data_IF_627165387646
#
_entry.id   IF_627165387646
#
_cell.length_a   1.000
_cell.length_b   1.000
_cell.length_c   1.000
_cell.angle_alpha   90.00
_cell.angle_beta   90.00
_cell.angle_gamma   90.00
#
_symmetry.space_group_name_H-M   'P 1'
#
loop_
_entity.id
_entity.type
_entity.pdbx_description
1 polymer ?
#
# COMPACT_ATOMS: atom_id res chain seq x y z
N UNK A 1 -20.44 -4.50 -14.42
CA UNK A 1 -19.28 -4.37 -13.70
C UNK A 1 -18.85 -5.69 -12.61
N UNK A 2 -18.10 -6.56 -12.99
CA UNK A 2 -17.74 -7.77 -12.20
C UNK A 2 -17.08 -7.20 -11.09
N UNK A 3 -17.31 -7.70 -9.74
CA UNK A 3 -16.41 -6.97 -8.33
C UNK A 3 -14.81 -6.48 -8.60
N UNK A 4 -14.54 -7.59 -8.99
CA UNK A 4 -12.85 -7.80 -9.64
C UNK A 4 -12.53 -6.27 -10.79
N UNK A 5 -13.23 -5.80 -11.64
CA UNK A 5 -13.14 -4.82 -12.43
C UNK A 5 -13.10 -3.77 -11.23
N UNK A 6 -13.69 -3.53 -10.32
CA UNK A 6 -13.93 -2.59 -9.34
C UNK A 6 -12.77 -2.33 -8.55
N UNK A 7 -12.02 -3.37 -8.08
CA UNK A 7 -11.09 -3.59 -7.27
C UNK A 7 -9.75 -3.25 -7.96
N UNK A 8 -9.35 -3.72 -8.96
CA UNK A 8 -8.26 -3.48 -10.13
C UNK A 8 -8.66 -1.76 -10.33
N UNK A 9 -9.88 -1.50 -10.85
CA UNK A 9 -10.14 0.26 -11.04
C UNK A 9 -9.00 0.97 -9.50
N UNK A 10 -9.77 0.54 -8.51
CA UNK A 10 -9.78 1.01 -7.59
C UNK A 10 -7.78 0.67 -7.32
N UNK A 11 -7.53 0.00 -6.75
CA UNK A 11 -5.72 -0.48 -7.19
C UNK A 11 -5.23 0.73 -8.14
N UNK A 12 -5.69 0.50 -9.21
CA UNK A 12 -4.74 1.80 -10.41
C UNK A 12 -5.14 3.39 -9.48
N UNK A 13 -6.19 3.18 -9.31
CA UNK A 13 -6.69 4.94 -9.12
C UNK A 13 -5.31 5.08 -7.69
N UNK A 14 -5.54 4.58 -6.65
CA UNK A 14 -5.14 4.35 -5.68
C UNK A 14 -2.95 4.77 -5.62
N UNK A 15 -3.01 3.37 -6.74
CA UNK A 15 -1.34 3.57 -7.07
C UNK A 15 -1.12 4.91 -7.85
N UNK A 16 -1.77 5.21 -9.07
CA UNK A 16 -1.52 6.43 -9.35
C UNK A 16 -1.44 7.46 -8.70
N UNK A 17 -2.60 7.98 -7.61
CA UNK A 17 -2.77 9.09 -6.89
C UNK A 17 -1.61 8.94 -5.76
N UNK A 18 -1.43 7.79 -5.88
CA UNK A 18 0.09 7.67 -4.41
C UNK A 18 1.09 8.18 -4.82
N UNK A 19 1.82 7.94 -6.24
CA UNK A 19 2.59 7.66 -6.91
C UNK A 19 2.76 9.05 -7.53
N UNK A 20 1.56 10.26 -7.92
CA UNK A 20 1.84 11.68 -7.84
C UNK A 20 1.98 12.45 -6.63
N UNK A 21 1.13 11.87 -5.82
CA UNK A 21 1.39 12.86 -4.15
C UNK A 21 2.95 12.39 -4.00
N UNK A 22 3.73 11.35 -4.21
CA UNK A 22 5.39 10.53 -3.91
C UNK A 22 6.06 12.02 -4.50
N UNK A 23 5.58 12.24 -5.72
CA UNK A 23 6.37 13.07 -6.43
C UNK A 23 6.26 14.80 -5.71
N UNK A 24 5.42 15.16 -5.12
CA UNK A 24 5.35 16.48 -4.74
C UNK A 24 5.83 17.13 -3.08
N UNK A 25 6.42 18.17 -3.30
CA UNK A 25 7.49 19.06 -2.22
C UNK A 25 6.68 18.91 -1.15
N UNK A 26 5.18 18.96 -1.16
CA UNK A 26 4.24 19.26 -0.47
C UNK A 26 4.08 18.16 1.00
N UNK A 27 4.66 17.17 0.48
CA UNK A 27 3.84 15.61 1.35
C UNK A 27 5.80 16.14 2.41
N UNK A 28 6.64 16.46 1.92
CA UNK A 28 7.70 16.74 2.30
C UNK A 28 7.82 17.85 3.65
N UNK A 29 7.05 18.76 3.47
CA UNK A 29 6.68 20.22 4.13
C UNK A 29 5.75 19.97 5.10
N UNK A 30 4.86 19.13 4.81
CA UNK A 30 3.96 18.65 5.33
C UNK A 30 4.07 17.85 6.74
N UNK A 31 5.22 16.65 6.71
CA UNK A 31 5.71 16.02 7.28
C UNK A 31 7.03 16.49 8.00
N UNK A 32 7.29 17.81 7.84
CA UNK A 32 8.40 18.79 8.65
C UNK A 32 7.56 19.62 9.68
N UNK A 33 6.55 20.16 9.03
CA UNK A 33 5.97 20.65 9.83
C UNK A 33 4.54 20.17 10.86
N UNK A 34 4.75 19.05 10.29
CA UNK A 34 4.20 17.68 11.54
C UNK A 34 5.03 17.35 13.23
N UNK A 35 6.33 16.96 12.25
CA UNK A 35 6.94 16.54 13.65
C UNK A 35 8.97 17.18 13.13
N UNK A 36 8.95 18.36 13.81
CA UNK A 36 10.20 19.12 13.18
C UNK A 36 11.81 18.11 13.75
N UNK A 37 12.93 18.39 13.73
CA UNK A 37 13.86 17.87 13.74
C UNK A 37 14.04 16.33 12.79
N UNK A 38 14.77 15.62 13.60
CA UNK A 38 15.53 14.20 12.81
C UNK A 38 14.27 13.72 12.80
N UNK A 39 13.24 13.49 13.37
CA UNK A 39 11.93 12.50 13.05
C UNK A 39 11.02 13.02 12.42
N UNK A 40 10.66 14.08 11.57
CA UNK A 40 9.78 14.33 10.08
C UNK A 40 9.68 13.09 9.40
N UNK A 41 10.92 11.90 9.49
CA UNK A 41 10.90 11.24 8.33
C UNK A 41 9.72 9.91 8.57
N UNK A 42 9.56 10.00 9.75
CA UNK A 42 8.33 8.95 10.19
C UNK A 42 6.97 9.23 10.12
N UNK A 43 6.21 10.51 9.99
CA UNK A 43 5.17 10.68 9.74
C UNK A 43 5.12 9.77 7.70
N UNK A 44 6.28 10.69 6.98
CA UNK A 44 6.39 10.12 5.96
C UNK A 44 6.25 8.81 5.64
N UNK A 45 6.62 7.95 6.40
CA UNK A 45 7.06 6.17 6.08
C UNK A 45 5.77 5.57 6.69
N UNK A 46 4.50 6.02 7.56
CA UNK A 46 3.85 5.75 7.99
C UNK A 46 2.55 5.75 7.31
N UNK A 47 2.33 7.17 6.27
CA UNK A 47 1.57 7.61 5.03
C UNK A 47 1.89 6.74 4.17
N UNK A 48 2.98 6.61 3.58
CA UNK A 48 3.44 5.49 2.64
C UNK A 48 3.07 4.50 2.81
N UNK A 49 3.22 3.68 4.20
CA UNK A 49 2.43 2.21 4.51
C UNK A 49 0.88 2.57 4.46
N UNK A 50 0.74 3.33 5.13
CA UNK A 50 -0.86 3.50 4.64
C UNK A 50 -1.84 3.15 3.13
N UNK A 51 -0.99 3.93 2.36
CA UNK A 51 -1.05 3.73 0.97
C UNK A 51 -0.64 2.32 -0.02
N UNK A 52 0.54 1.84 0.65
CA UNK A 52 0.77 0.59 0.44
C UNK A 52 -0.21 -0.35 1.11
N UNK A 53 -0.53 -0.36 1.96
CA UNK A 53 -1.55 -1.38 2.66
C UNK A 53 -2.93 -1.28 2.03
N UNK A 54 -3.18 -0.20 1.06
CA UNK A 54 -4.63 0.07 0.55
C UNK A 54 -4.29 -0.22 -0.92
N UNK A 55 -3.27 -0.35 -1.62
CA UNK A 55 -3.23 -0.77 -2.88
C UNK A 55 -2.82 -1.71 -2.22
N UNK A 56 -2.34 -2.81 -1.89
CA UNK A 56 -2.08 -4.33 -1.69
C UNK A 56 -2.85 -5.02 -1.39
N UNK A 57 -4.30 -4.75 -0.45
CA UNK A 57 -5.97 -4.64 0.05
C UNK A 57 -6.27 -4.78 -1.31
N UNK A 58 -6.54 -3.61 -2.18
CA UNK A 58 -7.17 -3.51 -3.44
C UNK A 58 -6.85 -4.80 -4.55
N UNK A 59 -5.67 -5.35 -4.35
CA UNK A 59 -5.07 -6.06 -5.28
C UNK A 59 -5.65 -7.18 -4.69
N UNK A 60 -5.22 -7.92 -3.67
CA UNK A 60 -5.61 -9.63 -3.07
C UNK A 60 -7.45 -9.69 -3.23
N UNK A 61 -7.73 -8.19 -2.72
CA UNK A 61 -9.54 -8.63 -3.02
C UNK A 61 -9.99 -8.92 -4.96
N UNK A 62 -9.10 -8.34 -5.51
CA UNK A 62 -9.46 -8.23 -7.10
C UNK A 62 -8.71 -9.69 -7.39
N UNK A 63 -7.45 -10.08 -7.23
CA UNK A 63 -6.81 -11.41 -7.42
C UNK A 63 -7.93 -12.58 -7.10
N UNK A 64 -8.32 -12.41 -5.58
CA UNK A 64 -9.44 -13.38 -4.87
C UNK A 64 -10.62 -13.46 -5.83
N UNK A 65 -10.99 -12.70 -6.32
CA UNK A 65 -12.32 -12.50 -6.79
C UNK A 65 -12.30 -13.31 -8.37
N UNK A 66 -10.84 -12.93 -9.11
CA UNK A 66 -10.74 -13.83 -10.16
C UNK A 66 -10.53 -14.86 -9.99
N UNK A 67 -9.36 -15.61 -9.39
CA UNK A 67 -9.20 -16.83 -9.13
C UNK A 67 -10.07 -17.98 -7.78
N UNK A 68 -10.43 -16.92 -7.28
CA UNK A 68 -11.48 -17.81 -6.32
C UNK A 68 -10.91 -18.54 -5.51
N UNK A 69 -9.28 -18.01 -4.96
CA UNK A 69 -8.75 -18.16 -3.69
C UNK A 69 -7.76 -17.57 -3.75
N UNK A 70 -7.82 -17.21 -2.22
CA UNK A 70 -6.61 -15.95 -1.62
C UNK A 70 -4.69 -16.60 -1.43
N UNK A 71 -4.59 -15.38 -1.76
CA UNK A 71 -3.01 -15.38 -1.83
C UNK A 71 -1.98 -14.60 -1.17
N UNK A 72 -1.58 -14.65 -0.32
CA UNK A 72 -0.60 -14.08 0.35
C UNK A 72 0.49 -12.98 -0.40
N UNK A 73 1.07 -14.23 -1.42
CA UNK A 73 1.96 -13.45 -1.84
C UNK A 73 1.72 -12.63 -2.82
N UNK A 74 0.89 -12.38 -3.09
CA UNK A 74 0.34 -11.52 -4.46
C UNK A 74 0.31 -10.05 -3.79
N UNK A 75 -0.29 -9.13 -2.98
CA UNK A 75 -0.53 -8.29 -1.82
C UNK A 75 1.04 -7.55 -1.51
N UNK A 76 2.22 -9.00 -0.73
CA UNK A 76 3.09 -8.34 -0.46
C UNK A 76 4.06 -8.20 -1.26
N UNK A 77 3.87 -8.59 -2.52
CA UNK A 77 4.79 -8.47 -4.18
C UNK A 77 4.35 -6.96 -4.48
N UNK A 78 3.26 -6.69 -4.50
CA UNK A 78 2.84 -5.32 -5.39
C UNK A 78 2.99 -4.68 -4.54
N UNK A 79 2.84 -3.91 -2.74
CA UNK A 79 3.61 -3.24 -2.06
C UNK A 79 5.04 -3.47 -1.88
N UNK A 80 5.89 -4.37 -2.26
CA UNK A 80 7.40 -4.90 -2.64
C UNK A 80 7.48 -3.81 -3.53
N UNK A 81 7.29 -4.59 -4.54
CA UNK A 81 7.46 -4.23 -6.04
C UNK A 81 7.40 -2.75 -6.03
N UNK A 82 6.02 -1.93 -6.05
CA UNK A 82 5.44 -0.55 -6.11
C UNK A 82 6.27 0.45 -5.18
N UNK A 83 6.74 0.03 -4.04
CA UNK A 83 7.80 0.82 -3.29
C UNK A 83 9.05 0.83 -3.86
N UNK A 84 9.70 -0.16 -4.12
CA UNK A 84 10.92 -0.04 -5.56
C UNK A 84 10.84 0.78 -6.28
N UNK A 85 9.41 0.85 -7.40
CA UNK A 85 9.36 1.52 -8.52
C UNK A 85 9.15 2.88 -8.03
N UNK A 86 8.50 3.36 -6.93
CA UNK A 86 8.04 4.49 -6.46
C UNK A 86 9.64 5.56 -6.15
N UNK A 87 10.23 4.54 -5.29
CA UNK A 87 11.80 5.05 -5.13
C UNK A 87 12.73 5.77 -6.18
N UNK A 88 12.53 4.45 -7.18
CA UNK A 88 13.32 4.55 -8.94
C UNK A 88 12.93 5.82 -9.35
N UNK A 89 11.15 6.19 -9.18
CA UNK A 89 10.66 7.09 -9.87
C UNK A 89 11.20 8.36 -9.08
N UNK A 90 11.47 8.47 -7.83
CA UNK A 90 12.02 9.83 -7.12
C UNK A 90 13.14 9.99 -7.53
N UNK A 91 14.17 9.09 -7.73
CA UNK A 91 15.76 8.98 -8.02
C UNK A 91 16.02 9.48 -9.42
N UNK A 92 15.23 9.11 -10.19
CA UNK A 92 15.39 9.78 -11.40
C UNK A 92 14.79 11.00 -11.56
N UNK A 93 13.64 11.56 -10.73
CA UNK A 93 13.01 12.87 -10.77
C UNK A 93 14.16 13.82 -10.25
N UNK A 94 14.61 13.77 -8.98
CA UNK A 94 15.56 14.11 -8.47
C UNK A 94 17.00 14.82 -9.09
N UNK A 95 17.16 13.88 -10.05
CA UNK A 95 18.44 13.70 -10.86
C UNK A 95 17.89 14.55 -12.10
N UNK A 96 17.08 14.43 -12.35
CA UNK A 96 16.32 15.57 -13.46
C UNK A 96 16.74 16.93 -13.00
N UNK A 97 15.82 17.29 -11.68
CA UNK A 97 16.05 18.58 -11.54
C UNK A 97 17.16 19.30 -10.39
N UNK A 98 17.95 17.82 -10.44
CA UNK A 98 19.63 18.77 -10.15
C UNK A 98 19.60 18.94 -8.57
N UNK A 99 18.63 17.60 -7.97
CA UNK A 99 18.58 18.00 -6.54
C UNK A 99 19.63 17.39 -6.06
N UNK A 100 20.20 16.91 -4.75
CA UNK A 100 21.26 16.44 -3.90
C UNK A 100 20.48 14.98 -3.38
N UNK A 101 21.21 13.88 -4.25
CA UNK A 101 20.48 12.82 -4.49
C UNK A 101 20.63 12.29 -2.77
N UNK A 102 19.61 11.52 -2.06
CA UNK A 102 19.95 10.78 -0.92
C UNK A 102 20.28 9.54 -0.54
N UNK A 103 21.58 9.35 0.07
CA UNK A 103 22.05 7.85 -0.02
C UNK A 103 21.08 6.91 0.11
N UNK A 104 21.67 5.74 -0.40
CA UNK A 104 21.39 4.08 -0.88
C UNK A 104 20.48 3.67 0.22
N UNK A 105 20.94 3.85 1.62
CA UNK A 105 20.26 3.21 2.92
C UNK A 105 19.21 2.98 3.09
N UNK A 106 18.69 4.92 2.80
CA UNK A 106 17.01 5.05 3.08
C UNK A 106 16.49 4.12 1.46
N UNK A 107 16.60 3.68 0.78
CA UNK A 107 16.21 3.05 -0.60
C UNK A 107 15.56 1.61 0.29
N UNK A 108 16.55 1.29 0.91
CA UNK A 108 16.34 -0.30 1.86
C UNK A 108 15.00 0.23 3.05
N UNK A 109 15.18 1.13 3.20
CA UNK A 109 13.83 1.24 4.20
C UNK A 109 12.32 1.67 3.52
N UNK A 110 12.25 2.35 2.43
CA UNK A 110 11.16 2.46 1.46
C UNK A 110 10.92 1.47 0.96
N UNK A 111 11.50 0.03 0.73
CA UNK A 111 11.12 -1.04 0.04
C UNK A 111 10.11 -1.94 1.31
N UNK A 112 11.36 -2.13 2.53
CA UNK A 112 10.94 -2.39 3.78
C UNK A 112 9.15 -1.87 4.38
N UNK A 113 9.01 -0.41 3.81
CA UNK A 113 7.59 -0.35 4.16
C UNK A 113 6.56 -0.68 3.20
N UNK A 114 6.88 -1.19 1.79
CA UNK A 114 6.25 -1.72 0.92
C UNK A 114 5.77 -2.42 1.49
N UNK A 115 7.04 -3.40 2.09
CA UNK A 115 6.42 -4.98 2.13
C UNK A 115 5.70 -5.25 3.52
N UNK A 116 5.84 -4.18 4.55
CA UNK A 116 5.16 -4.13 5.68
C UNK A 116 3.27 -3.97 5.34
N UNK A 117 3.37 -2.79 4.33
CA UNK A 117 1.85 -2.87 4.00
C UNK A 117 1.33 -3.96 3.31
N UNK A 118 2.05 -4.51 2.50
CA UNK A 118 1.60 -5.59 1.85
C UNK A 118 1.25 -6.80 3.10
N UNK A 119 2.11 -6.76 4.18
CA UNK A 119 2.05 -7.99 4.71
C UNK A 119 0.43 -7.50 5.99
N UNK A 120 0.85 -6.21 6.07
CA UNK A 120 -1.19 -5.89 7.08
C UNK A 120 -2.43 -5.83 5.94
N UNK A 121 -1.95 -5.74 4.30
CA UNK A 121 -3.46 -6.02 4.08
C UNK A 121 -3.84 -7.50 3.56
N UNK A 122 -2.49 -8.48 3.86
CA UNK A 122 -2.80 -9.80 3.77
C UNK A 122 -3.68 -10.11 5.89
N UNK A 123 -2.98 -9.59 6.57
CA UNK A 123 -3.68 -9.76 7.72
C UNK A 123 -5.46 -9.21 7.73
N UNK A 124 -5.65 -7.91 7.29
CA UNK A 124 -6.97 -7.27 7.06
C UNK A 124 -7.82 -8.00 6.18
N UNK A 125 -7.51 -8.57 5.24
CA UNK A 125 -7.98 -9.56 4.28
C UNK A 125 -8.15 -10.86 5.20
N UNK A 126 -7.25 -11.56 5.48
CA UNK A 126 -7.78 -13.12 6.69
C UNK A 126 -8.74 -12.08 7.60
N UNK A 127 -8.74 -11.26 8.64
CA UNK A 127 -9.88 -10.78 9.15
C UNK A 127 -10.90 -10.76 8.49
N UNK A 128 -11.61 -9.75 7.51
CA UNK A 128 -12.56 -9.76 6.61
C UNK A 128 -13.61 -11.05 6.53
N UNK A 129 -12.69 -12.09 5.79
CA UNK A 129 -12.94 -13.30 5.73
C UNK A 129 -13.48 -14.15 6.78
N UNK A 130 -12.74 -14.39 8.00
CA UNK A 130 -13.11 -14.43 9.31
C UNK A 130 -14.29 -14.00 9.69
N UNK A 131 -14.65 -12.77 9.74
CA UNK A 131 -16.07 -12.05 10.50
C UNK A 131 -16.94 -12.73 9.37
N UNK A 132 -16.66 -12.45 7.83
CA UNK A 132 -17.75 -12.80 7.21
C UNK A 132 -18.24 -14.66 7.64
N UNK A 133 -17.69 -15.52 7.42
CA UNK A 133 -17.68 -16.45 8.33
C UNK A 133 -18.06 -17.14 9.43
N UNK A 134 -18.07 -16.12 10.38
CA UNK A 134 -18.94 -15.93 11.38
C UNK A 134 -20.07 -15.85 11.47
N UNK A 135 -20.58 -14.38 10.59
CA UNK A 135 -21.62 -14.08 10.40
C UNK A 135 -22.64 -15.00 9.73
N UNK A 136 -22.06 -15.87 8.51
CA UNK A 136 -23.05 -16.98 7.68
C UNK A 136 -23.05 -18.00 8.34
N UNK A 137 -22.17 -18.35 9.90
CA UNK A 137 -22.70 -19.29 10.86
C UNK A 137 -23.82 -19.13 11.63
N UNK A 138 -23.88 -17.82 12.15
CA UNK A 138 -25.01 -17.49 12.67
C UNK A 138 -26.45 -17.28 11.93
N UNK A 139 -26.30 -16.95 11.02
CA UNK A 139 -27.84 -17.09 10.18
C UNK A 139 -27.63 -18.60 9.65
N UNK A 140 -27.32 -19.45 9.68
CA UNK A 140 -27.11 -20.94 9.36
C UNK A 140 -27.77 -21.45 10.65
N UNK A 141 -27.70 -21.29 12.12
CA UNK A 141 -28.37 -21.67 13.31
C UNK A 141 -29.96 -21.25 13.12
N UNK A 142 -30.36 -22.20 13.13
CA UNK A 142 -32.11 -22.26 13.33
C UNK A 142 -32.24 -21.39 14.77
N UNK A 143 -33.21 -20.53 14.89
CA UNK A 143 -33.61 -20.83 16.08
C UNK A 143 -34.76 -21.86 16.91
N UNK A 144 -33.77 -22.46 17.98
CA UNK A 144 -34.65 -23.65 18.15
C UNK A 144 -35.22 -23.15 19.77
#
# INVERSE_FOLDING_TARGET
MTASVKWWIAAVVFAAAFLFLSMQEGVYDFSVSLVPGHWHVLPRKVMATACFVIISFCVGRAAEHDRGRADWALPVLTGTIFSAFIEVAQHYYDRYLGVPIEPYRWNVIDVFTGTIGGLIAVWALAFTRRRGRREQRRHARPES
#
